data_IF_364867774138
#
_entry.id   IF_364867774138
#
_cell.length_a   1.000
_cell.length_b   1.000
_cell.length_c   1.000
_cell.angle_alpha   90.00
_cell.angle_beta   90.00
_cell.angle_gamma   90.00
#
_symmetry.space_group_name_H-M   'P 1'
#
loop_
_entity.id
_entity.type
_entity.pdbx_description
1 polymer ?
#
# COMPACT_ATOMS: atom_id res chain seq x y z
N UNK A 1 -1.37 10.00 15.17
CA UNK A 1 -2.04 10.69 13.46
C UNK A 1 -0.46 10.52 12.30
N UNK A 2 0.67 11.58 13.18
CA UNK A 2 1.64 11.44 12.31
C UNK A 2 2.20 10.64 12.06
N UNK A 3 2.87 9.43 12.94
CA UNK A 3 3.59 8.20 12.66
C UNK A 3 3.18 7.26 11.77
N UNK A 4 1.18 7.57 11.50
CA UNK A 4 0.97 6.25 10.08
C UNK A 4 1.56 7.38 9.09
N UNK A 5 1.16 8.22 8.96
CA UNK A 5 1.82 9.36 7.67
C UNK A 5 2.97 9.57 7.24
N UNK A 6 3.74 9.36 8.18
CA UNK A 6 5.32 9.17 7.94
C UNK A 6 5.71 7.24 7.40
N UNK A 7 4.89 6.59 8.26
CA UNK A 7 5.62 5.20 7.64
C UNK A 7 4.83 5.02 6.15
N UNK A 8 3.73 5.90 6.17
CA UNK A 8 2.87 5.90 4.48
C UNK A 8 4.19 6.51 3.33
N UNK A 9 4.67 7.58 4.28
CA UNK A 9 5.95 8.30 3.16
C UNK A 9 7.17 7.80 3.18
N UNK A 10 7.57 7.01 4.43
CA UNK A 10 8.62 6.48 4.22
C UNK A 10 8.82 5.11 3.47
N UNK A 11 7.19 4.47 3.33
CA UNK A 11 6.87 2.89 2.51
C UNK A 11 7.03 3.69 0.69
N UNK A 12 6.21 4.84 0.61
CA UNK A 12 5.79 5.12 -0.96
C UNK A 12 7.33 6.11 -1.47
N UNK A 13 8.17 6.33 -0.90
CA UNK A 13 9.61 6.80 -1.26
C UNK A 13 10.29 5.82 -1.20
N UNK A 14 10.13 4.44 -1.17
CA UNK A 14 11.12 3.72 -1.37
C UNK A 14 12.28 4.01 -0.41
N UNK A 15 12.23 4.63 0.78
CA UNK A 15 13.69 5.16 1.32
C UNK A 15 14.07 3.84 2.42
N UNK A 16 13.47 2.96 3.02
CA UNK A 16 13.75 1.11 3.48
C UNK A 16 14.49 1.33 2.52
N UNK A 17 14.16 0.73 0.95
CA UNK A 17 15.26 0.31 0.13
C UNK A 17 16.02 1.03 -0.18
N UNK A 18 16.27 2.64 -0.20
CA UNK A 18 17.43 3.28 -0.50
C UNK A 18 18.34 3.16 0.42
N UNK A 19 17.81 3.09 1.98
CA UNK A 19 18.21 2.89 3.21
C UNK A 19 19.53 1.32 3.03
N UNK A 20 18.52 0.36 2.53
CA UNK A 20 19.47 -0.84 2.68
C UNK A 20 20.40 -1.11 1.54
N UNK A 21 20.56 -0.07 0.42
CA UNK A 21 21.31 -0.15 -0.65
C UNK A 21 22.68 0.77 0.02
N UNK A 22 22.81 1.72 0.86
CA UNK A 22 23.58 1.97 2.10
C UNK A 22 24.18 1.74 2.77
N UNK A 23 23.79 0.50 3.10
CA UNK A 23 24.45 -0.21 4.58
C UNK A 23 24.16 0.38 5.74
N UNK A 24 25.39 0.00 6.93
CA UNK A 24 25.17 0.25 8.43
C UNK A 24 25.43 1.19 8.19
N UNK A 25 26.24 2.40 7.36
CA UNK A 25 27.06 3.07 7.57
C UNK A 25 25.82 4.88 7.30
N UNK A 26 24.79 4.08 6.94
CA UNK A 26 23.49 5.18 6.75
C UNK A 26 24.00 6.00 5.10
N UNK A 27 23.04 6.94 4.90
CA UNK A 27 22.64 7.49 3.95
C UNK A 27 22.65 9.24 4.32
N UNK A 28 23.40 9.91 4.15
CA UNK A 28 22.65 11.57 4.41
C UNK A 28 21.50 11.84 3.75
N UNK A 29 20.86 12.72 4.74
CA UNK A 29 18.99 13.38 3.76
C UNK A 29 19.40 13.96 2.66
N UNK A 30 20.39 14.89 2.35
CA UNK A 30 20.40 15.46 1.15
C UNK A 30 20.55 14.31 -0.09
N UNK A 31 21.22 13.05 0.19
CA UNK A 31 21.37 12.10 -1.18
C UNK A 31 19.90 11.24 -1.04
N UNK A 32 19.48 11.26 0.37
CA UNK A 32 17.92 10.23 0.69
C UNK A 32 17.00 11.46 -0.64
N UNK A 33 17.07 12.48 -0.23
CA UNK A 33 15.76 13.58 -0.53
C UNK A 33 16.22 13.70 -2.72
N UNK A 34 17.74 13.65 -3.11
CA UNK A 34 17.87 13.90 -4.05
C UNK A 34 17.62 12.57 -4.93
N UNK A 35 17.40 11.70 -4.61
CA UNK A 35 16.42 10.60 -5.24
C UNK A 35 15.29 10.48 -5.95
N UNK A 36 13.96 11.05 -4.30
CA UNK A 36 13.04 11.31 -4.96
C UNK A 36 12.77 12.87 -5.31
N UNK A 37 13.61 13.60 -5.35
CA UNK A 37 13.01 15.48 -5.89
C UNK A 37 12.43 15.86 -4.64
N UNK A 38 12.24 15.30 -2.82
CA UNK A 38 11.63 15.97 -2.13
C UNK A 38 12.83 16.88 -1.25
N UNK A 39 11.92 18.10 -0.60
CA UNK A 39 12.78 18.85 0.03
C UNK A 39 13.60 18.05 1.00
N UNK A 40 14.48 18.62 1.18
CA UNK A 40 15.74 18.43 2.60
C UNK A 40 15.14 18.16 3.77
N UNK A 41 14.23 19.48 4.05
CA UNK A 41 14.27 19.97 5.09
C UNK A 41 12.87 18.68 5.93
N UNK A 42 12.02 18.83 4.52
CA UNK A 42 10.92 17.69 5.27
C UNK A 42 11.37 16.21 5.40
N UNK A 43 12.60 15.54 4.19
CA UNK A 43 12.99 14.29 5.02
C UNK A 43 13.52 14.42 6.14
N UNK A 44 14.41 15.08 6.30
CA UNK A 44 15.07 15.43 7.89
C UNK A 44 14.10 15.56 9.00
N UNK A 45 13.01 16.03 9.13
CA UNK A 45 11.97 15.97 10.13
C UNK A 45 11.35 14.75 10.02
N UNK A 46 11.20 14.36 9.01
CA UNK A 46 10.28 12.67 9.10
C UNK A 46 11.14 11.70 9.55
N UNK A 47 12.24 11.88 9.45
CA UNK A 47 13.06 10.67 9.37
C UNK A 47 13.81 10.61 10.52
N UNK A 48 13.94 11.80 11.47
CA UNK A 48 14.30 12.01 12.81
C UNK A 48 13.05 11.44 13.46
N UNK A 49 12.02 12.04 13.32
CA UNK A 49 10.54 11.75 13.99
C UNK A 49 10.64 10.33 13.53
N UNK A 50 10.93 9.52 13.18
CA UNK A 50 10.63 8.03 13.07
C UNK A 50 11.71 7.28 13.54
N UNK A 51 12.67 8.17 13.86
CA UNK A 51 14.37 7.51 14.79
C UNK A 51 13.64 7.38 16.18
N UNK A 52 13.14 9.21 16.63
CA UNK A 52 12.67 9.15 18.16
C UNK A 52 11.62 8.07 18.64
N UNK A 53 11.00 7.18 17.37
CA UNK A 53 10.29 6.08 17.34
C UNK A 53 10.75 4.99 17.14
N UNK A 54 11.93 5.24 17.21
CA UNK A 54 12.73 3.69 16.99
C UNK A 54 12.51 2.91 15.98
N UNK A 55 11.70 3.39 14.78
CA UNK A 55 11.48 3.31 13.28
C UNK A 55 12.87 2.92 12.32
N UNK A 56 13.70 3.96 12.50
CA UNK A 56 14.93 4.07 11.64
C UNK A 56 15.74 4.24 13.00
N UNK A 57 17.43 4.33 12.90
CA UNK A 57 18.30 4.73 12.95
C UNK A 57 19.03 5.95 12.43
N UNK A 58 19.25 6.49 13.35
CA UNK A 58 20.10 8.69 13.27
C UNK A 58 21.52 7.87 13.42
N UNK A 59 22.36 7.61 12.90
CA UNK A 59 24.00 7.26 12.65
C UNK A 59 24.46 8.34 13.46
N UNK A 60 24.07 9.53 12.99
CA UNK A 60 24.60 10.77 13.61
C UNK A 60 23.74 12.52 12.93
N UNK A 61 24.42 13.34 12.82
CA UNK A 61 22.79 14.60 12.62
C UNK A 61 22.55 13.93 10.74
N UNK A 62 21.60 13.96 10.55
CA UNK A 62 21.51 14.18 8.85
C UNK A 62 21.67 12.92 8.40
N UNK A 63 22.07 11.77 8.97
CA UNK A 63 22.10 10.51 8.56
C UNK A 63 21.47 9.05 9.42
N UNK A 64 20.63 8.51 8.27
CA UNK A 64 20.09 7.89 8.62
C UNK A 64 20.25 6.21 8.06
N UNK A 65 19.75 4.99 8.83
CA UNK A 65 19.93 3.98 8.55
C UNK A 65 19.02 2.92 8.82
N UNK A 66 18.54 1.72 8.40
CA UNK A 66 17.38 0.69 8.90
C UNK A 66 18.47 0.52 9.92
N UNK A 67 17.34 0.02 10.83
CA UNK A 67 16.85 -0.74 11.90
C UNK A 67 16.33 -2.18 11.75
N UNK A 68 16.15 -2.84 13.03
CA UNK A 68 15.53 -3.92 12.92
C UNK A 68 14.01 -3.75 12.24
N UNK A 69 13.53 -2.82 12.10
CA UNK A 69 12.17 -2.88 12.48
C UNK A 69 11.82 -2.34 11.13
N UNK A 70 12.42 -1.13 10.83
CA UNK A 70 12.33 -1.01 9.17
C UNK A 70 13.06 -1.61 8.24
N UNK A 71 14.30 -2.80 8.44
CA UNK A 71 14.27 -3.52 7.47
C UNK A 71 13.34 -4.71 7.78
N UNK A 72 12.01 -4.78 8.17
CA UNK A 72 10.92 -5.56 8.20
C UNK A 72 10.34 -5.24 6.58
N UNK A 73 10.12 -3.74 6.72
CA UNK A 73 9.59 -2.77 5.55
C UNK A 73 10.31 -3.11 4.33
N UNK A 74 11.44 -3.71 4.09
CA UNK A 74 12.26 -3.88 2.79
C UNK A 74 11.77 -5.08 2.20
N UNK A 75 11.84 -4.56 0.59
CA UNK A 75 11.39 -5.59 -0.23
C UNK A 75 12.24 -6.42 -0.33
N UNK A 76 13.62 -5.89 -0.12
CA UNK A 76 15.01 -6.62 -0.91
C UNK A 76 14.94 -6.71 -1.98
N UNK A 77 14.37 -5.47 -2.85
CA UNK A 77 14.77 -4.91 -4.22
C UNK A 77 15.55 -3.93 -3.94
N UNK A 78 16.06 -3.33 -5.40
CA UNK A 78 16.64 -2.64 -5.85
C UNK A 78 16.20 -1.64 -5.98
N UNK A 79 16.00 0.04 -5.65
CA UNK A 79 15.29 0.88 -6.12
C UNK A 79 15.56 1.12 -7.09
N UNK A 80 16.49 1.07 -8.05
CA UNK A 80 16.42 1.20 -9.61
C UNK A 80 15.38 0.23 -10.42
N UNK A 81 15.07 -0.70 -9.68
CA UNK A 81 14.05 -1.91 -10.31
C UNK A 81 12.65 -1.87 -10.06
N UNK A 82 12.25 -1.49 -8.36
CA UNK A 82 11.44 -0.71 -8.00
C UNK A 82 10.68 0.78 -9.11
N UNK A 83 11.65 1.10 -9.31
CA UNK A 83 11.36 3.00 -10.28
C UNK A 83 10.70 2.09 -11.21
N UNK A 84 11.68 1.26 -12.05
CA UNK A 84 10.75 0.25 -13.45
C UNK A 84 9.13 0.09 -13.00
N UNK A 85 9.54 -0.91 -12.03
CA UNK A 85 8.39 -1.42 -12.54
C UNK A 85 7.27 -1.55 -10.93
N UNK A 86 6.77 0.09 -10.42
CA UNK A 86 6.60 0.23 -9.29
C UNK A 86 5.24 -0.88 -8.87
N UNK A 87 4.35 -1.21 -9.86
CA UNK A 87 3.25 -2.37 -9.64
C UNK A 87 3.93 -3.78 -9.06
N UNK A 88 4.98 -3.83 -9.19
CA UNK A 88 5.72 -5.04 -8.84
C UNK A 88 6.16 -4.86 -7.18
N UNK A 89 6.40 -4.07 -6.60
CA UNK A 89 7.22 -3.40 -4.88
C UNK A 89 7.28 -4.72 -4.58
N UNK A 90 5.30 -5.38 -4.57
CA UNK A 90 5.37 -6.47 -3.05
C UNK A 90 5.59 -7.78 -3.53
N UNK A 91 5.53 -8.15 -5.03
CA UNK A 91 6.01 -9.51 -5.40
C UNK A 91 6.97 -10.21 -4.91
N UNK A 92 6.71 -11.40 -4.61
CA UNK A 92 7.96 -12.49 -3.52
C UNK A 92 8.25 -11.65 -2.58
N UNK A 93 7.71 -10.81 -1.53
CA UNK A 93 7.90 -10.32 -0.30
C UNK A 93 7.64 -11.02 0.46
N UNK A 94 7.80 -10.53 1.81
CA UNK A 94 6.79 -11.15 3.62
C UNK A 94 5.60 -10.80 3.66
N UNK A 95 5.39 -9.43 2.78
CA UNK A 95 3.82 -8.76 2.89
C UNK A 95 3.79 -7.31 3.97
N UNK A 96 5.36 -7.11 4.69
CA UNK A 96 4.85 -6.48 5.56
C UNK A 96 4.90 -4.87 5.25
N UNK A 97 5.52 -4.67 3.97
CA UNK A 97 5.69 -3.24 3.07
C UNK A 97 4.10 -2.89 2.85
N UNK A 98 3.50 -4.42 2.14
CA UNK A 98 2.37 -4.42 1.88
C UNK A 98 1.10 -3.74 2.63
N UNK A 99 1.30 -4.45 3.39
CA UNK A 99 0.74 -4.40 4.72
C UNK A 99 0.60 -2.74 5.04
N UNK A 100 1.69 -2.75 5.74
CA UNK A 100 2.20 -0.96 6.20
C UNK A 100 1.42 0.12 4.82
N UNK A 101 1.70 -0.24 3.77
CA UNK A 101 1.51 0.82 2.64
C UNK A 101 -0.30 0.47 2.78
N UNK A 102 -1.26 -0.33 2.67
CA UNK A 102 -2.45 -0.29 2.77
C UNK A 102 -3.15 -0.14 4.37
N UNK A 103 -2.28 -0.08 5.16
CA UNK A 103 -3.23 0.10 6.61
C UNK A 103 -2.90 1.84 6.20
N UNK A 104 -1.66 2.26 6.28
CA UNK A 104 -1.29 3.80 6.09
C UNK A 104 -1.95 4.69 5.54
N UNK A 105 -1.94 3.78 4.24
CA UNK A 105 -2.76 4.70 2.67
C UNK A 105 -5.00 4.79 3.04
N UNK A 106 -5.41 3.62 2.68
CA UNK A 106 -6.42 3.56 2.25
C UNK A 106 -7.61 3.56 4.18
N UNK A 107 -6.41 2.48 4.85
CA UNK A 107 -7.76 2.71 6.20
C UNK A 107 -7.49 3.69 6.84
N UNK A 108 -6.15 4.18 7.19
CA UNK A 108 -5.75 5.39 7.76
C UNK A 108 -6.81 6.04 7.41
N UNK A 109 -6.84 6.61 5.99
CA UNK A 109 -7.68 8.08 5.36
C UNK A 109 -9.46 7.61 5.76
N UNK A 110 -9.86 5.88 5.63
CA UNK A 110 -10.93 5.48 6.20
C UNK A 110 -11.44 6.34 7.74
N UNK A 111 -10.25 6.06 8.60
CA UNK A 111 -10.14 5.67 9.85
C UNK A 111 -10.66 7.08 10.41
N UNK A 112 -10.08 8.16 9.46
CA UNK A 112 -10.55 9.58 9.77
C UNK A 112 -11.94 9.79 10.02
N UNK A 113 -12.25 9.37 9.30
CA UNK A 113 -13.98 10.11 8.77
C UNK A 113 -14.72 9.11 9.82
N UNK A 114 -14.24 8.39 11.01
CA UNK A 114 -14.96 7.75 11.44
C UNK A 114 -16.37 8.03 12.26
N UNK A 115 -16.21 9.88 12.88
CA UNK A 115 -16.73 10.62 13.59
C UNK A 115 -17.84 11.07 12.23
N UNK A 116 -17.10 11.63 11.19
CA UNK A 116 -18.28 12.22 10.27
C UNK A 116 -19.06 11.09 9.97
N UNK A 117 -18.78 9.75 9.38
CA UNK A 117 -20.01 8.80 9.37
C UNK A 117 -20.73 8.28 10.07
N UNK A 118 -20.25 8.16 11.51
CA UNK A 118 -20.83 7.55 12.71
C UNK A 118 -21.84 8.59 13.51
N UNK A 119 -20.99 9.57 13.66
CA UNK A 119 -21.83 10.71 14.87
C UNK A 119 -22.35 11.39 14.28
N UNK A 120 -21.95 12.60 13.00
CA UNK A 120 -22.64 13.73 12.49
C UNK A 120 -23.25 13.42 11.40
N UNK A 121 -23.89 11.96 10.73
CA UNK A 121 -24.29 12.47 8.89
C UNK A 121 -25.61 11.10 9.54
N UNK A 122 -26.54 11.64 9.81
CA UNK A 122 -27.55 10.61 10.49
C UNK A 122 -28.60 9.74 9.29
N UNK A 123 -27.92 10.14 8.23
CA UNK A 123 -28.30 8.89 7.00
C UNK A 123 -27.04 7.53 7.34
N UNK A 124 -25.91 8.41 7.54
CA UNK A 124 -25.31 6.69 7.60
C UNK A 124 -24.69 6.62 9.57
N UNK A 125 -25.15 7.25 10.17
CA UNK A 125 -24.79 7.07 11.63
C UNK A 125 -25.88 5.34 12.07
N UNK A 126 -27.03 5.26 11.13
CA UNK A 126 -27.47 3.82 12.08
C UNK A 126 -27.20 2.74 10.58
N UNK A 127 -26.89 2.62 9.91
CA UNK A 127 -26.90 1.73 8.56
C UNK A 127 -26.12 1.15 8.64
N UNK A 128 -25.91 0.33 8.48
CA UNK A 128 -25.24 -1.26 8.65
C UNK A 128 -24.85 -1.38 6.86
N UNK A 129 -25.44 -0.84 6.23
CA UNK A 129 -24.59 -0.97 4.72
C UNK A 129 -23.20 -0.93 4.02
N UNK A 130 -22.43 -1.55 3.74
CA UNK A 130 -21.06 -1.66 3.18
C UNK A 130 -21.23 -0.62 2.17
N UNK A 131 -21.83 -0.02 2.34
CA UNK A 131 -21.07 1.15 1.15
C UNK A 131 -21.76 2.76 1.96
N UNK A 132 -21.98 2.42 3.20
CA UNK A 132 -22.30 3.58 4.58
C UNK A 132 -21.38 3.76 5.09
N UNK A 133 -19.87 3.64 5.12
CA UNK A 133 -18.95 3.28 5.79
C UNK A 133 -17.94 4.63 5.73
N UNK A 134 -17.28 4.60 7.05
CA UNK A 134 -15.99 5.72 6.64
C UNK A 134 -15.17 5.60 5.85
N UNK A 135 -14.95 4.74 4.89
CA UNK A 135 -14.53 4.85 4.10
C UNK A 135 -15.05 5.16 2.68
N UNK A 136 -16.04 5.00 2.37
CA UNK A 136 -17.05 5.68 1.45
C UNK A 136 -17.25 7.14 1.44
N UNK A 137 -17.23 7.47 2.84
CA UNK A 137 -16.62 9.15 3.03
C UNK A 137 -15.24 9.67 2.98
N UNK A 138 -14.72 9.28 3.21
CA UNK A 138 -12.69 9.37 2.69
C UNK A 138 -12.71 9.30 1.00
N UNK A 139 -13.26 8.34 0.49
CA UNK A 139 -12.97 7.98 -0.72
C UNK A 139 -14.28 8.86 -1.70
N UNK A 140 -15.17 9.16 -1.62
CA UNK A 140 -16.37 9.88 -2.21
C UNK A 140 -17.26 9.09 -2.96
N UNK A 141 -17.47 7.50 -2.38
CA UNK A 141 -17.82 6.76 -3.36
C UNK A 141 -19.35 5.53 -2.74
N UNK A 142 -20.51 5.24 -3.45
CA UNK A 142 -20.62 4.29 -2.99
C UNK A 142 -20.96 2.68 -3.44
N UNK A 143 -19.79 2.77 -3.30
CA UNK A 143 -19.20 1.09 -3.49
C UNK A 143 -18.81 0.45 -1.85
N UNK A 144 -19.25 -0.99 -2.08
CA UNK A 144 -18.52 -1.36 -0.83
C UNK A 144 -16.61 -1.87 -1.25
N UNK A 145 -15.64 -1.64 -0.10
CA UNK A 145 -14.47 -1.70 -0.05
C UNK A 145 -14.21 -2.41 -1.63
N UNK A 146 -14.89 -3.67 -1.51
CA UNK A 146 -14.00 -5.07 -2.70
C UNK A 146 -14.36 -4.76 -3.51
N UNK A 147 -15.35 -4.02 -4.08
CA UNK A 147 -15.82 -4.04 -5.17
C UNK A 147 -15.33 -2.27 -5.67
N UNK A 148 -14.83 -2.04 -5.05
CA UNK A 148 -13.97 -0.69 -5.38
C UNK A 148 -12.39 -1.82 -5.52
N UNK A 149 -11.93 -1.94 -4.70
CA UNK A 149 -10.41 -2.81 -5.18
C UNK A 149 -10.62 -3.58 -6.32
N UNK A 150 -11.83 -4.26 -6.72
CA UNK A 150 -11.37 -5.12 -7.88
C UNK A 150 -12.17 -4.41 -9.47
N UNK A 151 -12.27 -3.02 -9.12
CA UNK A 151 -12.20 -2.07 -10.24
C UNK A 151 -11.16 -2.04 -11.41
N UNK A 152 -11.09 -2.79 -12.10
CA UNK A 152 -9.80 -2.45 -13.42
C UNK A 152 -10.60 -1.44 -13.92
N UNK A 153 -10.22 -0.61 -14.40
CA UNK A 153 -10.22 0.34 -15.21
C UNK A 153 -9.87 -0.03 -16.66
N UNK A 154 -10.18 -1.22 -17.80
CA UNK A 154 -9.70 -1.65 -18.82
C UNK A 154 -9.06 -0.03 -19.34
N UNK A 155 -7.94 0.06 -19.84
CA UNK A 155 -7.41 1.41 -20.83
C UNK A 155 -7.55 0.46 -22.30
N UNK A 156 -8.35 0.89 -23.16
CA UNK A 156 -9.19 0.57 -24.52
C UNK A 156 -7.30 -0.27 -24.87
N UNK A 157 -7.33 -1.25 -25.32
CA UNK A 157 -6.18 -2.34 -26.15
C UNK A 157 -5.08 -2.74 -25.48
N UNK A 158 -5.01 -3.43 -24.31
CA UNK A 158 -3.68 -4.42 -24.18
C UNK A 158 -3.98 -6.04 -24.16
N UNK A 159 -3.57 -6.84 -24.85
CA UNK A 159 -4.04 -8.35 -25.13
C UNK A 159 -2.65 -8.70 -23.66
N UNK A 160 -2.99 -9.63 -23.37
CA UNK A 160 -2.85 -10.74 -22.43
C UNK A 160 -1.42 -11.21 -22.57
N UNK A 161 -0.32 -10.00 -22.12
CA UNK A 161 1.03 -10.58 -22.58
C UNK A 161 1.66 -9.25 -21.12
N UNK A 162 2.96 -9.76 -20.85
CA UNK A 162 3.88 -9.26 -19.55
C UNK A 162 3.39 -7.70 -20.09
N UNK A 163 2.67 -7.22 -19.26
CA UNK A 163 2.72 -5.59 -19.30
C UNK A 163 4.17 -4.71 -19.45
N UNK A 164 4.76 -3.63 -20.37
CA UNK A 164 5.68 -3.22 -19.91
C UNK A 164 5.29 -2.18 -18.65
N UNK A 165 6.95 -2.58 -17.96
CA UNK A 165 6.79 -1.79 -16.82
C UNK A 165 7.30 -0.34 -17.16
N UNK A 166 5.78 0.73 -17.27
CA UNK A 166 6.43 2.09 -17.36
C UNK A 166 7.05 2.88 -15.79
N UNK A 167 7.67 3.61 -16.08
CA UNK A 167 8.58 4.19 -14.78
C UNK A 167 7.20 4.85 -14.31
N UNK A 168 7.52 4.19 -12.73
CA UNK A 168 6.75 4.89 -11.98
C UNK A 168 6.59 6.92 -11.91
N UNK A 169 5.88 7.34 -12.15
CA UNK A 169 5.54 8.89 -11.82
C UNK A 169 6.31 9.13 -10.87
N UNK A 170 6.34 8.72 -9.72
CA UNK A 170 6.96 9.06 -8.40
C UNK A 170 8.62 9.75 -8.69
N UNK A 171 9.19 9.68 -9.50
CA UNK A 171 10.21 10.04 -9.50
C UNK A 171 10.43 11.57 -10.13
N UNK A 172 9.52 11.92 -11.11
CA UNK A 172 9.63 12.95 -12.05
C UNK A 172 8.67 13.67 -11.26
N UNK A 173 9.02 14.21 -10.62
CA UNK A 173 8.62 15.59 -9.71
C UNK A 173 7.85 16.43 -10.76
N UNK A 174 6.21 16.47 -10.12
CA UNK A 174 5.76 17.37 -11.21
C UNK A 174 5.68 18.65 -10.51
N UNK A 175 6.27 19.30 -12.01
CA UNK A 175 6.45 20.95 -12.17
C UNK A 175 4.80 20.92 -12.20
N UNK A 176 3.96 21.43 -11.43
CA UNK A 176 2.64 21.97 -11.45
C UNK A 176 1.21 20.99 -11.04
N UNK A 177 0.42 21.73 -10.34
CA UNK A 177 -0.70 21.17 -10.31
C UNK A 177 -1.19 20.14 -9.02
N UNK A 178 -1.47 20.97 -7.93
CA UNK A 178 -1.17 19.98 -6.18
C UNK A 178 -2.91 19.54 -6.88
N UNK A 179 -2.87 18.11 -7.04
CA UNK A 179 -4.58 17.32 -5.96
C UNK A 179 -5.14 16.85 -6.60
N UNK A 180 -5.02 16.69 -8.06
CA UNK A 180 -6.39 16.45 -8.89
C UNK A 180 -5.86 14.77 -10.01
N UNK A 181 -4.50 14.81 -10.18
CA UNK A 181 -4.61 13.60 -11.51
C UNK A 181 -3.86 12.57 -10.74
N UNK A 182 -2.64 12.58 -9.77
CA UNK A 182 -2.22 11.51 -9.51
C UNK A 182 -3.02 10.41 -8.89
N UNK A 183 -4.52 10.42 -8.57
CA UNK A 183 -4.93 9.76 -8.13
C UNK A 183 -5.79 8.77 -9.34
N UNK A 184 -6.28 9.65 -10.61
CA UNK A 184 -6.76 9.01 -11.45
C UNK A 184 -6.86 8.26 -12.81
N UNK A 185 -4.99 8.13 -12.74
CA UNK A 185 -4.84 7.44 -13.68
C UNK A 185 -5.06 5.47 -14.11
N UNK A 186 -4.96 5.05 -13.06
CA UNK A 186 -5.06 3.44 -13.29
C UNK A 186 -5.31 2.73 -12.43
N UNK A 187 -6.35 1.67 -12.73
CA UNK A 187 -7.62 1.02 -11.96
C UNK A 187 -6.94 0.68 -10.80
N UNK A 188 -7.97 -0.15 -9.78
CA UNK A 188 -7.49 -0.51 -8.10
C UNK A 188 -6.63 -1.87 -8.35
N UNK A 189 -6.13 -2.27 -9.27
CA UNK A 189 -5.16 -3.52 -9.48
C UNK A 189 -4.35 -3.19 -8.65
N UNK A 190 -3.40 -2.48 -8.83
CA UNK A 190 -2.09 -2.50 -8.04
C UNK A 190 -2.31 -2.26 -6.45
N UNK A 191 -3.52 -1.71 -5.92
CA UNK A 191 -4.61 -1.31 -4.33
C UNK A 191 -5.03 -3.21 -4.05
N UNK A 192 -5.48 -4.01 -5.08
CA UNK A 192 -6.01 -5.10 -4.59
C UNK A 192 -4.67 -6.17 -4.68
N UNK A 193 -3.86 -5.90 -5.90
CA UNK A 193 -2.17 -6.99 -5.31
C UNK A 193 -1.93 -6.56 -3.95
N UNK A 194 -1.58 -5.03 -3.89
CA UNK A 194 -1.15 -4.97 -2.23
C UNK A 194 -1.57 -5.69 -0.98
N UNK A 195 -3.37 -5.49 -1.28
CA UNK A 195 -4.12 -5.96 -0.64
C UNK A 195 -4.17 -7.80 -0.40
N UNK A 196 -3.93 -8.44 -1.32
CA UNK A 196 -3.49 -9.68 -1.25
C UNK A 196 -2.21 -10.18 -0.60
N UNK A 197 -1.52 -9.45 -1.28
CA UNK A 197 0.20 -9.74 -0.39
C UNK A 197 -0.29 -9.65 1.18
N UNK A 198 -0.56 -7.79 1.38
CA UNK A 198 -0.66 -7.80 2.91
C UNK A 198 -1.01 -8.98 3.51
N UNK A 199 -2.43 -9.21 3.21
CA UNK A 199 -3.29 -10.65 3.80
C UNK A 199 -2.47 -12.04 4.13
N UNK A 200 -1.85 -12.44 2.81
CA UNK A 200 -1.06 -13.03 2.92
C UNK A 200 0.08 -13.14 3.82
N UNK A 201 0.84 -11.89 3.70
CA UNK A 201 2.07 -11.85 4.51
C UNK A 201 1.56 -12.05 5.86
N UNK A 202 0.72 -11.59 6.51
CA UNK A 202 0.02 -11.17 8.20
C UNK A 202 -0.41 -12.23 8.65
N UNK A 203 -0.48 -13.47 7.55
CA UNK A 203 -0.65 -15.08 7.97
C UNK A 203 0.89 -15.85 8.38
N UNK A 204 1.79 -15.02 7.89
CA UNK A 204 2.99 -15.75 8.41
C UNK A 204 3.40 -15.33 10.13
N UNK A 205 2.92 -14.02 10.56
CA UNK A 205 2.99 -13.22 11.86
C UNK A 205 2.59 -13.67 12.76
N UNK A 206 1.90 -14.80 12.62
CA UNK A 206 1.09 -15.99 13.85
C UNK A 206 2.22 -16.67 14.43
N UNK A 207 2.72 -16.76 15.61
CA UNK A 207 3.16 -17.62 16.40
C UNK A 207 2.96 -18.85 16.11
N UNK A 208 3.98 -19.68 16.33
CA UNK A 208 3.85 -21.50 15.54
C UNK A 208 2.57 -22.11 16.91
N UNK A 209 1.67 -22.52 16.31
CA UNK A 209 0.20 -22.63 17.19
C UNK A 209 -0.69 -22.00 17.68
N UNK A 210 -0.84 -20.18 17.39
CA UNK A 210 -1.48 -19.19 17.16
C UNK A 210 -3.42 -20.13 17.18
N UNK A 211 -3.96 -19.25 18.04
CA UNK A 211 -5.70 -20.01 17.78
C UNK A 211 -5.77 -19.32 16.62
N UNK A 212 -5.37 -18.62 15.34
CA UNK A 212 -5.62 -18.72 13.62
C UNK A 212 -4.88 -19.29 13.25
N UNK A 213 -4.38 -20.34 13.40
CA UNK A 213 -3.77 -21.44 12.96
C UNK A 213 -4.66 -22.46 12.20
N UNK A 214 -6.30 -22.19 12.31
CA UNK A 214 -7.40 -22.88 12.09
C UNK A 214 -7.64 -22.54 10.14
N UNK A 215 -7.00 -22.66 9.67
CA UNK A 215 -7.21 -22.98 8.25
C UNK A 215 -7.98 -21.90 7.96
N UNK A 216 -7.29 -20.49 7.51
CA UNK A 216 -8.13 -19.70 6.29
C UNK A 216 -7.92 -20.41 4.87
N UNK A 217 -9.15 -21.43 4.57
CA UNK A 217 -8.83 -21.71 2.89
C UNK A 217 -8.59 -20.16 2.15
N UNK A 218 -7.90 -20.59 1.23
CA UNK A 218 -7.97 -20.03 0.21
C UNK A 218 -9.62 -20.32 -0.24
N UNK A 219 -10.03 -18.53 -0.82
CA UNK A 219 -11.59 -18.95 -1.48
C UNK A 219 -11.24 -19.54 -2.97
N UNK A 220 -11.54 -20.67 -2.85
CA UNK A 220 -11.34 -21.28 -4.45
C UNK A 220 -12.34 -20.56 -5.36
N UNK A 221 -11.99 -20.25 -6.38
CA UNK A 221 -13.53 -19.36 -6.77
C UNK A 221 -14.66 -20.30 -7.70
N UNK A 222 -15.84 -20.41 -7.30
CA UNK A 222 -16.95 -20.60 -7.32
C UNK A 222 -16.84 -21.56 -8.83
N UNK A 223 -17.14 -22.81 -8.54
CA UNK A 223 -17.37 -23.79 -9.94
C UNK A 223 -18.29 -22.82 -11.23
N UNK A 224 -17.57 -23.02 -12.15
CA UNK A 224 -18.29 -22.27 -13.49
C UNK A 224 -18.98 -23.58 -13.69
N UNK A 225 -20.45 -23.76 -13.39
CA UNK A 225 -21.62 -24.61 -13.86
C UNK A 225 -21.77 -24.21 -15.06
N UNK A 226 -21.23 -24.60 -16.06
CA UNK A 226 -21.58 -24.60 -17.59
C UNK A 226 -22.82 -25.82 -17.36
N UNK A 227 -24.13 -25.44 -17.56
CA UNK A 227 -25.09 -26.63 -17.84
C UNK A 227 -25.27 -26.18 -19.30
N UNK A 228 -24.86 -27.19 -20.38
CA UNK A 228 -25.24 -26.92 -21.58
C UNK A 228 -25.79 -28.42 -21.78
N UNK A 229 -26.54 -29.48 -22.12
CA UNK A 229 -27.37 -30.28 -22.26
C UNK A 229 -27.87 -30.97 -20.98
N UNK A 230 -29.42 -31.01 -20.61
CA UNK A 230 -30.50 -32.32 -21.79
C UNK A 230 -30.85 -33.15 -21.02
N UNK A 231 -31.65 -33.51 -20.91
CA UNK A 231 -32.71 -34.80 -20.93
C UNK A 231 -32.05 -36.54 -20.36
N UNK A 232 -32.24 -36.94 -19.92
CA UNK A 232 -33.40 -38.07 -19.98
C UNK A 232 -33.58 -39.22 -18.20
N UNK A 233 -34.74 -39.75 -18.39
CA UNK A 233 -35.32 -40.83 -17.49
C UNK A 233 -34.88 -41.27 -16.29
N UNK A 234 -36.02 -41.38 -15.13
CA UNK A 234 -37.02 -41.71 -15.44
C UNK A 234 -37.78 -41.82 -13.99
#
# INVERSE_FOLDING_TARGET
YHLPSCLHFLETTHTVEILHEAGEGGLHVSEIAKRNGTDIGKYAHILCLLSTHHILHEVKPDMFTNNRISALMDCGKEVRELVKCPGKKYKGTNGIAAFIGLNTDELFKASTYLTEAYVLNDATKFSTQPTETPFNFAFGMKKGFFGWLEEVREVDGEQEGEEPCEEGVWLKGSQGEIGKDVRRGRGNKFRLERFGKAMSGSCAWDPPGGLLNGSCPSPSPPPTKLTHHLEQQA
#
